data_IF_984157884531
#
_entry.id   IF_984157884531
#
_cell.length_a   1.000
_cell.length_b   1.000
_cell.length_c   1.000
_cell.angle_alpha   90.00
_cell.angle_beta   90.00
_cell.angle_gamma   90.00
#
_symmetry.space_group_name_H-M   'P 1'
#
loop_
_entity.id
_entity.type
_entity.pdbx_description
1 polymer ?
#
# COMPACT_ATOMS: atom_id res chain seq x y z
N UNK A 1 6.92 -18.25 -5.97
CA UNK A 1 5.80 -16.86 -6.14
C UNK A 1 4.36 -17.73 -5.37
N UNK A 2 4.05 -16.84 -4.19
CA UNK A 2 2.75 -17.12 -3.57
C UNK A 2 1.72 -16.56 -4.86
N UNK A 3 0.54 -17.13 -4.44
CA UNK A 3 -0.60 -17.22 -5.22
C UNK A 3 -1.04 -15.60 -5.26
N UNK A 4 -1.23 -14.88 -4.07
CA UNK A 4 -1.44 -12.87 -4.11
C UNK A 4 -0.80 -12.97 -5.04
N UNK A 5 0.47 -13.18 -5.79
CA UNK A 5 1.05 -11.81 -6.54
C UNK A 5 0.45 -11.99 -7.81
N UNK A 6 -0.31 -12.94 -8.80
CA UNK A 6 -0.92 -13.01 -9.78
C UNK A 6 -2.76 -12.06 -9.18
N UNK A 7 -3.04 -11.31 -7.69
CA UNK A 7 -4.09 -11.33 -7.81
C UNK A 7 -4.14 -10.14 -7.84
N UNK A 8 -4.54 -8.96 -8.15
CA UNK A 8 -4.42 -7.15 -7.81
C UNK A 8 -6.08 -6.56 -7.78
N UNK A 9 -6.35 -5.40 -7.41
CA UNK A 9 -7.37 -4.75 -7.81
C UNK A 9 -6.84 -3.44 -8.28
N UNK A 10 -7.74 -2.84 -9.06
CA UNK A 10 -7.17 -1.51 -9.83
C UNK A 10 -8.37 -0.76 -9.69
N UNK A 11 -7.95 0.49 -9.83
CA UNK A 11 -8.62 1.61 -9.65
C UNK A 11 -8.72 2.65 -11.15
N UNK A 12 -9.78 2.70 -11.92
CA UNK A 12 -9.86 3.14 -13.01
C UNK A 12 -10.45 4.33 -12.85
N UNK A 13 -10.77 5.01 -11.48
CA UNK A 13 -11.84 6.10 -11.37
C UNK A 13 -11.45 6.89 -9.78
N UNK A 14 -11.63 8.53 -10.36
CA UNK A 14 -11.31 8.92 -8.92
C UNK A 14 -10.11 9.43 -8.59
N UNK A 15 -9.82 10.72 -7.76
CA UNK A 15 -8.40 11.27 -7.36
C UNK A 15 -7.86 10.27 -6.86
N UNK A 16 -8.17 9.09 -6.14
CA UNK A 16 -7.44 8.53 -4.92
C UNK A 16 -8.62 7.50 -4.44
N UNK A 17 -7.79 5.99 -4.40
CA UNK A 17 -8.66 5.23 -3.62
C UNK A 17 -7.98 4.44 -2.08
N UNK A 18 -8.93 4.28 -1.04
CA UNK A 18 -8.00 4.60 0.40
C UNK A 18 -9.13 2.79 0.54
N UNK A 19 -7.95 2.16 1.22
CA UNK A 19 -8.12 0.74 2.24
C UNK A 19 -8.24 1.36 3.44
N UNK A 20 -9.07 1.15 4.40
CA UNK A 20 -9.29 1.42 5.84
C UNK A 20 -9.15 0.22 6.78
N UNK A 21 -7.94 0.47 7.40
CA UNK A 21 -7.32 -0.87 7.68
C UNK A 21 -7.89 -0.67 9.45
N UNK A 22 -8.51 -1.76 9.82
CA UNK A 22 -9.37 -1.42 11.31
C UNK A 22 -8.41 -2.74 11.95
N UNK A 23 -8.92 -2.78 13.34
CA UNK A 23 -8.56 -3.53 14.50
C UNK A 23 -7.17 -3.03 14.89
N UNK A 24 -7.07 -1.55 15.12
CA UNK A 24 -5.90 -0.97 15.59
C UNK A 24 -5.62 -0.97 16.82
N UNK A 25 -4.84 -0.86 17.47
CA UNK A 25 -4.63 -0.34 18.99
C UNK A 25 -4.08 1.01 18.87
N UNK A 26 -4.93 2.05 19.58
CA UNK A 26 -4.35 3.54 19.58
C UNK A 26 -2.73 3.75 19.94
N UNK A 27 -1.69 4.38 19.78
CA UNK A 27 -0.49 4.55 20.23
C UNK A 27 0.78 3.54 19.87
N UNK A 28 0.42 1.98 19.15
CA UNK A 28 1.06 1.27 19.04
C UNK A 28 1.48 1.35 17.68
N UNK A 29 2.79 0.92 17.31
CA UNK A 29 3.48 1.13 16.35
C UNK A 29 2.97 -0.35 15.47
N UNK A 30 2.79 -0.21 13.89
CA UNK A 30 2.30 -0.96 13.05
C UNK A 30 3.57 -0.95 12.11
N UNK A 31 3.88 -2.13 11.98
CA UNK A 31 4.35 -2.13 10.13
C UNK A 31 3.25 -2.48 9.08
N UNK A 32 3.41 -1.63 8.23
CA UNK A 32 2.29 -1.50 7.12
C UNK A 32 3.09 -1.94 5.59
N UNK A 33 3.06 -3.15 4.59
CA UNK A 33 3.09 -3.57 4.18
C UNK A 33 2.42 -3.31 2.62
N UNK A 34 3.04 -2.95 1.40
CA UNK A 34 1.78 -2.58 0.08
C UNK A 34 2.90 -3.65 -0.61
N UNK A 35 2.23 -4.37 -1.51
CA UNK A 35 2.79 -5.29 -2.55
C UNK A 35 2.11 -4.56 -4.26
N UNK A 36 2.94 -4.82 -5.07
CA UNK A 36 2.63 -4.41 -6.63
C UNK A 36 3.50 -4.94 -7.19
N UNK A 37 2.81 -5.59 -8.51
CA UNK A 37 3.26 -6.67 -9.33
C UNK A 37 2.20 -6.38 -10.62
N UNK A 38 2.95 -5.70 -11.52
CA UNK A 38 2.00 -4.99 -12.77
C UNK A 38 1.13 -6.02 -14.15
N UNK A 39 2.10 -7.67 -14.04
CA UNK A 39 1.69 -8.05 -14.86
C UNK A 39 0.87 -7.71 -16.09
N UNK A 40 0.95 -6.25 -16.69
CA UNK A 40 0.37 -5.93 -17.18
C UNK A 40 -0.97 -6.23 -17.65
N UNK A 41 -1.84 -5.87 -16.66
CA UNK A 41 -2.80 -6.06 -15.89
C UNK A 41 -3.74 -5.61 -16.57
N UNK A 42 -3.58 -4.41 -17.24
CA UNK A 42 -4.50 -3.62 -18.58
C UNK A 42 -5.01 -3.80 -19.50
N UNK A 43 -3.65 -4.83 -20.41
CA UNK A 43 -3.12 -4.55 -21.68
C UNK A 43 -2.45 -3.17 -22.59
N UNK A 44 -1.84 -2.56 -21.20
CA UNK A 44 -1.66 -0.71 -22.23
C UNK A 44 -0.27 -0.88 -22.46
N UNK A 45 0.47 -2.28 -21.89
CA UNK A 45 2.26 -2.01 -21.95
C UNK A 45 2.55 -0.70 -21.34
N UNK A 46 2.13 -0.30 -20.42
CA UNK A 46 2.47 1.03 -20.07
C UNK A 46 2.43 1.07 -18.50
N UNK A 47 3.90 1.43 -17.67
CA UNK A 47 4.33 1.04 -16.60
C UNK A 47 3.58 1.89 -15.30
N UNK A 48 2.77 2.01 -14.56
CA UNK A 48 2.50 3.39 -14.07
C UNK A 48 3.11 3.96 -13.01
N UNK A 49 3.09 4.84 -12.53
CA UNK A 49 3.37 5.71 -11.42
C UNK A 49 2.06 6.55 -10.17
N UNK A 50 2.23 6.33 -9.25
CA UNK A 50 1.06 6.46 -8.16
C UNK A 50 1.56 7.03 -6.89
N UNK A 51 0.83 7.51 -6.07
CA UNK A 51 1.94 7.95 -5.05
C UNK A 51 0.65 6.96 -3.69
N UNK A 52 1.22 7.22 -2.48
CA UNK A 52 1.29 5.90 -1.74
C UNK A 52 0.84 7.34 -0.11
N UNK A 53 -0.58 7.18 0.52
CA UNK A 53 -0.42 7.92 1.15
C UNK A 53 -0.83 7.28 2.48
N UNK A 54 -0.70 7.56 3.70
CA UNK A 54 -1.42 7.01 4.87
C UNK A 54 -2.10 8.04 5.65
N UNK A 55 -3.25 8.08 5.54
CA UNK A 55 -4.35 9.18 6.42
C UNK A 55 -3.96 10.42 5.21
N UNK A 56 -3.96 11.52 5.38
CA UNK A 56 -3.18 12.63 4.87
C UNK A 56 -1.95 12.90 4.46
N UNK A 57 -1.24 11.56 5.31
CA UNK A 57 0.16 11.84 4.77
C UNK A 57 0.55 11.74 3.85
N UNK A 58 1.62 12.21 3.08
CA UNK A 58 2.54 11.53 1.94
C UNK A 58 3.47 10.44 2.16
N UNK A 59 3.26 8.95 1.97
CA UNK A 59 4.23 8.00 2.15
C UNK A 59 5.18 7.38 1.61
N UNK A 60 5.03 7.38 -0.09
CA UNK A 60 6.26 7.21 -1.36
C UNK A 60 5.20 6.80 -2.68
N UNK A 61 5.87 7.32 -3.76
CA UNK A 61 5.83 7.40 -4.75
C UNK A 61 6.06 5.51 -5.39
N UNK A 62 4.78 5.33 -5.99
CA UNK A 62 5.69 4.04 -6.32
C UNK A 62 5.68 4.04 -7.82
N UNK A 63 6.99 3.79 -8.32
CA UNK A 63 7.38 3.91 -9.46
C UNK A 63 7.34 2.26 -9.93
N UNK A 64 6.46 1.81 -10.88
CA UNK A 64 7.16 0.50 -11.70
C UNK A 64 8.09 0.84 -12.37
N UNK A 65 8.73 -0.40 -12.62
CA UNK A 65 9.95 -0.72 -13.18
C UNK A 65 9.73 -1.67 -14.45
N UNK A 66 9.21 -2.57 -14.07
CA UNK A 66 9.40 -3.75 -14.81
C UNK A 66 8.36 -4.13 -14.22
N UNK A 67 7.31 -5.19 -15.64
CA UNK A 67 5.57 -5.94 -15.43
C UNK A 67 6.03 -6.91 -14.69
N UNK A 68 6.97 -7.80 -14.14
CA UNK A 68 7.00 -8.90 -13.69
C UNK A 68 7.97 -9.12 -11.98
N UNK A 69 8.49 -7.46 -11.95
CA UNK A 69 9.30 -7.35 -10.58
C UNK A 69 8.40 -7.33 -9.61
N UNK A 70 8.02 -7.96 -8.36
CA UNK A 70 7.93 -7.94 -7.24
C UNK A 70 8.05 -6.52 -6.50
N UNK A 71 7.25 -5.40 -6.43
CA UNK A 71 8.05 -4.40 -5.60
C UNK A 71 7.40 -4.17 -3.99
N UNK A 72 8.18 -4.01 -3.35
CA UNK A 72 7.37 -4.29 -1.74
C UNK A 72 7.87 -2.73 -1.33
N UNK A 73 6.68 -2.21 -0.68
CA UNK A 73 6.89 -0.63 0.06
C UNK A 73 6.46 -0.86 1.62
N UNK A 74 7.17 -0.04 2.24
CA UNK A 74 7.29 -0.67 3.94
C UNK A 74 7.35 0.46 4.22
N UNK A 75 6.39 1.03 5.60
CA UNK A 75 6.74 1.86 6.82
C UNK A 75 6.17 1.11 7.77
N UNK A 76 6.76 1.64 9.41
CA UNK A 76 6.44 1.88 10.09
C UNK A 76 5.49 3.18 10.69
N UNK A 77 4.53 2.99 10.79
CA UNK A 77 3.64 4.01 11.72
C UNK A 77 3.17 3.76 13.15
N UNK A 78 3.13 5.30 14.09
CA UNK A 78 2.37 5.11 15.22
C UNK A 78 0.90 5.86 14.58
N UNK A 79 -0.17 4.59 14.99
CA UNK A 79 -1.31 5.04 14.50
C UNK A 79 -2.37 5.58 15.71
N UNK A 80 -2.31 7.16 15.72
CA UNK A 80 -3.27 7.86 16.85
C UNK A 80 -5.23 6.96 17.00
N UNK A 81 -5.46 6.59 16.38
CA UNK A 81 -6.90 5.69 16.10
C UNK A 81 -6.97 4.48 16.03
N UNK A 82 -8.13 3.69 15.99
CA UNK A 82 -8.71 2.41 15.56
C UNK A 82 -8.30 1.78 14.21
N UNK A 83 -8.57 3.04 13.79
CA UNK A 83 -7.89 2.60 12.41
C UNK A 83 -7.22 3.23 11.56
N UNK A 84 -6.42 3.01 10.31
CA UNK A 84 -5.46 3.45 9.63
C UNK A 84 -5.85 3.44 8.04
N UNK A 85 -5.99 4.28 7.04
CA UNK A 85 -6.42 4.28 5.47
C UNK A 85 -5.06 4.28 5.14
N UNK A 86 -4.98 3.53 4.01
CA UNK A 86 -3.68 3.60 3.00
C UNK A 86 -4.27 3.80 1.72
N UNK A 87 -4.22 4.83 0.89
CA UNK A 87 -4.91 5.58 0.16
C UNK A 87 -3.51 5.11 -1.36
N UNK A 88 -3.95 5.32 -2.49
CA UNK A 88 -3.10 5.34 -3.67
C UNK A 88 -3.69 5.98 -4.66
N UNK A 89 -3.42 7.60 -5.07
CA UNK A 89 -3.32 8.78 -5.57
C UNK A 89 -3.04 8.69 -6.74
N UNK A 90 -3.85 8.82 -7.64
CA UNK A 90 -3.15 8.95 -9.05
C UNK A 90 -2.78 10.05 -9.51
N UNK A 91 -1.47 9.97 -10.37
CA UNK A 91 -0.66 10.94 -10.61
C UNK A 91 -0.95 11.60 -12.12
N UNK A 92 -1.54 10.47 -12.71
CA UNK A 92 -2.05 11.02 -14.01
C UNK A 92 -0.91 9.77 -14.68
N UNK A 93 0.00 9.04 -14.25
CA UNK A 93 0.92 8.47 -14.96
C UNK A 93 0.84 7.09 -15.23
N UNK A 94 -0.96 6.58 -14.89
CA UNK A 94 -1.03 5.29 -14.86
C UNK A 94 -2.47 4.94 -13.98
N UNK A 95 -2.92 4.15 -14.12
CA UNK A 95 -4.36 3.50 -13.60
C UNK A 95 -3.75 2.82 -12.04
N UNK A 96 -3.40 3.19 -10.97
CA UNK A 96 -3.34 2.80 -9.44
C UNK A 96 -3.94 1.04 -9.21
N UNK A 97 -2.64 0.55 -8.74
CA UNK A 97 -3.70 -0.99 -8.07
C UNK A 97 -2.34 -1.11 -7.04
N UNK A 98 -2.81 -2.26 -6.43
CA UNK A 98 -1.74 -2.79 -5.46
C UNK A 98 -2.57 -4.47 -5.33
N UNK A 99 -1.38 -5.43 -5.40
CA UNK A 99 -1.62 -6.92 -5.52
C UNK A 99 -1.84 -7.33 -3.81
N UNK A 100 -1.37 -6.83 -2.91
CA UNK A 100 -1.77 -7.20 -1.48
C UNK A 100 -1.21 -5.70 -0.13
N UNK A 101 -1.49 -5.96 0.90
CA UNK A 101 -1.80 -4.91 1.81
C UNK A 101 -1.47 -5.82 2.92
N UNK A 102 -0.76 -5.63 4.03
CA UNK A 102 -0.74 -6.25 5.05
C UNK A 102 -0.54 -5.18 6.30
N UNK A 103 -0.70 -5.72 7.17
CA UNK A 103 -0.85 -4.83 8.25
C UNK A 103 -0.36 -5.70 9.36
N UNK A 104 0.80 -5.56 10.42
CA UNK A 104 1.43 -6.25 11.51
C UNK A 104 2.06 -4.87 12.57
N UNK A 105 1.39 -5.57 13.53
CA UNK A 105 1.55 -4.58 15.17
C UNK A 105 3.25 -5.12 15.19
N UNK A 106 4.05 -3.90 15.63
CA UNK A 106 5.48 -4.75 16.00
C UNK A 106 4.98 -4.83 17.34
N UNK A 107 5.86 -5.43 17.80
CA UNK A 107 5.30 -5.85 19.51
C UNK A 107 6.32 -5.06 20.31
N UNK A 108 5.64 -4.18 21.33
CA UNK A 108 6.09 -2.75 22.26
C UNK A 108 7.32 -3.98 22.77
N UNK A 109 8.62 -3.45 22.61
CA UNK A 109 9.85 -3.51 23.57
C UNK A 109 9.08 -3.48 25.00
N UNK A 110 9.25 -4.36 25.98
CA UNK A 110 8.96 -4.60 26.94
C UNK A 110 9.43 -3.38 27.87
N UNK A 111 8.77 -2.72 28.17
CA UNK A 111 8.76 -1.79 29.28
C UNK A 111 8.83 -2.55 30.17
N UNK A 112 9.97 -2.79 31.00
CA UNK A 112 10.08 -3.45 32.42
C UNK A 112 9.24 -2.56 33.78
N UNK A 113 8.12 -2.22 34.05
CA UNK A 113 7.49 -1.67 35.04
C UNK A 113 7.97 -3.42 35.98
#
# INVERSE_FOLDING_TARGET
MGKSWFNLRSFATGAGNCYTLRSIVPGLKYLVRARFMYGNYDGLHRLPMFDLHIGVNFWRTVNISSPFAAKFVEVIVVVPDDYVQVCMINTGAGMPFISGLDLRPLKKQCTRT
#
